data_IF_339511061366
#
_entry.id   IF_339511061366
#
_cell.length_a   1.000
_cell.length_b   1.000
_cell.length_c   1.000
_cell.angle_alpha   90.00
_cell.angle_beta   90.00
_cell.angle_gamma   90.00
#
_symmetry.space_group_name_H-M   'P 1'
#
loop_
_entity.id
_entity.type
_entity.pdbx_description
1 polymer ?
#
# COMPACT_ATOMS: atom_id res chain seq x y z
N UNK A 1 2.28 -21.56 -17.37
CA UNK A 1 3.06 -20.17 -16.68
C UNK A 1 3.85 -19.96 -18.20
N UNK A 2 4.04 -18.82 -18.36
CA UNK A 2 4.89 -18.34 -19.28
C UNK A 2 6.49 -18.83 -19.27
N UNK A 3 6.74 -19.53 -20.42
CA UNK A 3 8.13 -20.05 -20.19
C UNK A 3 9.02 -18.50 -19.42
N UNK A 4 9.17 -17.19 -20.03
CA UNK A 4 9.66 -16.80 -19.58
C UNK A 4 9.96 -16.19 -18.12
N UNK A 5 8.84 -16.37 -17.54
CA UNK A 5 8.47 -16.29 -16.11
C UNK A 5 9.06 -17.51 -15.09
N UNK A 6 8.92 -18.81 -16.02
CA UNK A 6 9.17 -19.88 -15.26
C UNK A 6 10.51 -19.84 -15.08
N UNK A 7 11.59 -19.32 -16.11
CA UNK A 7 12.72 -19.35 -15.84
C UNK A 7 13.22 -18.59 -14.81
N UNK A 8 12.80 -17.31 -15.19
CA UNK A 8 13.37 -16.43 -14.06
C UNK A 8 12.98 -16.71 -12.84
N UNK A 9 11.85 -17.45 -12.11
CA UNK A 9 11.59 -18.51 -10.95
C UNK A 9 12.72 -18.96 -10.68
N UNK A 10 12.85 -20.14 -11.57
CA UNK A 10 14.05 -21.14 -11.33
C UNK A 10 15.26 -20.70 -11.04
N UNK A 11 15.71 -19.14 -11.79
CA UNK A 11 16.99 -18.26 -11.62
C UNK A 11 17.02 -18.08 -10.16
N UNK A 12 16.00 -17.42 -9.59
CA UNK A 12 15.74 -17.21 -8.82
C UNK A 12 15.82 -18.11 -7.89
N UNK A 13 14.66 -19.36 -7.43
CA UNK A 13 15.42 -20.26 -6.66
C UNK A 13 16.34 -20.70 -6.19
N UNK A 14 17.22 -21.01 -7.85
CA UNK A 14 18.84 -21.40 -7.93
C UNK A 14 19.93 -20.63 -7.15
N UNK A 15 19.33 -18.91 -7.28
CA UNK A 15 20.15 -17.82 -6.23
C UNK A 15 19.85 -18.29 -4.56
N UNK A 16 18.81 -18.81 -4.26
CA UNK A 16 18.21 -18.70 -2.75
C UNK A 16 18.32 -20.07 -2.43
N UNK A 17 18.94 -21.05 -3.18
CA UNK A 17 19.17 -22.32 -2.66
C UNK A 17 18.00 -23.13 -2.23
N UNK A 18 16.80 -23.04 -2.50
CA UNK A 18 15.79 -23.87 -2.83
C UNK A 18 15.49 -24.15 -3.90
N UNK A 19 14.46 -25.09 -4.12
CA UNK A 19 13.42 -25.11 -5.20
C UNK A 19 12.45 -24.79 -5.71
N UNK A 20 11.88 -24.83 -7.03
CA UNK A 20 10.86 -23.80 -7.62
C UNK A 20 9.63 -24.09 -6.79
N UNK A 21 9.44 -25.36 -5.94
CA UNK A 21 7.91 -25.16 -5.45
C UNK A 21 7.70 -24.65 -4.52
N UNK A 22 8.68 -24.31 -3.08
CA UNK A 22 8.69 -23.79 -2.02
C UNK A 22 8.28 -22.56 -2.35
N UNK A 23 9.73 -21.58 -3.21
CA UNK A 23 9.38 -20.12 -3.90
C UNK A 23 8.06 -19.84 -4.57
N UNK A 24 7.05 -20.76 -5.20
CA UNK A 24 5.89 -20.78 -5.30
C UNK A 24 4.75 -20.56 -4.28
N UNK A 25 5.01 -21.23 -3.26
CA UNK A 25 4.07 -21.00 -1.81
C UNK A 25 4.43 -20.01 -1.12
N UNK A 26 6.07 -19.33 -1.27
CA UNK A 26 6.39 -18.14 -0.64
C UNK A 26 6.15 -16.98 -1.18
N UNK A 27 5.78 -17.30 -2.94
CA UNK A 27 5.10 -16.12 -3.89
C UNK A 27 3.71 -16.08 -3.58
N UNK A 28 2.87 -16.99 -3.12
CA UNK A 28 1.63 -16.90 -3.10
C UNK A 28 1.31 -16.41 -1.83
N UNK A 29 1.88 -16.73 -0.94
CA UNK A 29 1.59 -16.45 0.43
C UNK A 29 1.62 -14.69 0.44
N UNK A 30 2.99 -14.48 -0.28
CA UNK A 30 3.04 -12.86 0.04
C UNK A 30 1.94 -11.89 -0.97
N UNK A 31 2.01 -12.71 -2.45
CA UNK A 31 0.63 -12.26 -2.63
C UNK A 31 -1.12 -12.21 -1.98
N UNK A 32 -1.37 -13.19 -1.55
CA UNK A 32 -2.15 -13.39 -1.06
C UNK A 32 -2.40 -12.07 0.44
N UNK A 33 -1.34 -12.11 1.16
CA UNK A 33 -1.14 -11.03 2.10
C UNK A 33 -1.20 -9.30 1.99
N UNK A 34 -0.76 -9.08 0.51
CA UNK A 34 -0.84 -7.72 -0.07
C UNK A 34 -1.93 -7.54 -1.12
N UNK A 35 -2.69 -8.72 -0.87
CA UNK A 35 -4.38 -8.66 -1.45
C UNK A 35 -5.13 -8.36 -0.94
N UNK A 36 -4.77 -8.69 0.74
CA UNK A 36 -5.62 -8.69 1.75
C UNK A 36 -5.43 -7.43 2.48
N UNK A 37 -3.94 -7.04 2.74
CA UNK A 37 -3.81 -5.19 2.96
C UNK A 37 -4.36 -4.51 2.22
N UNK A 38 -4.70 -4.86 1.03
CA UNK A 38 -4.89 -3.56 -0.10
C UNK A 38 -6.51 -3.84 0.13
N UNK A 39 -7.36 -4.73 0.53
CA UNK A 39 -8.91 -5.07 0.57
C UNK A 39 -9.14 -3.70 1.92
N UNK A 40 -8.05 -4.15 3.26
CA UNK A 40 -8.13 -3.72 4.37
C UNK A 40 -7.54 -2.03 4.04
N UNK A 41 -6.92 -1.71 3.17
CA UNK A 41 -6.58 -0.38 3.46
C UNK A 41 -8.07 -0.04 2.39
N UNK A 42 -8.90 -0.47 1.56
CA UNK A 42 -9.83 0.03 0.85
C UNK A 42 -11.01 0.11 1.84
N UNK A 43 -11.56 -0.68 2.64
CA UNK A 43 -12.15 -0.44 3.76
C UNK A 43 -12.10 0.38 4.50
N UNK A 44 -10.86 1.01 5.34
CA UNK A 44 -10.76 1.89 6.12
C UNK A 44 -10.61 3.48 5.22
N UNK A 45 -10.72 3.48 4.05
CA UNK A 45 -10.95 4.74 2.92
C UNK A 45 -12.35 5.08 3.16
N UNK A 46 -13.31 3.78 2.68
CA UNK A 46 -14.62 3.89 2.66
C UNK A 46 -15.30 4.20 3.76
N UNK A 47 -14.79 3.62 5.12
CA UNK A 47 -15.27 4.70 6.38
C UNK A 47 -14.99 6.21 6.56
N UNK A 48 -13.59 6.71 5.48
CA UNK A 48 -13.54 8.46 5.60
C UNK A 48 -13.74 8.71 4.23
N UNK A 49 -14.52 7.71 3.79
CA UNK A 49 -14.88 8.46 2.20
C UNK A 49 -15.50 9.54 2.12
N UNK A 50 -16.70 9.71 3.53
CA UNK A 50 -17.32 11.26 3.67
C UNK A 50 -16.60 12.34 3.47
N UNK A 51 -17.42 13.41 2.41
CA UNK A 51 -17.02 14.80 2.67
C UNK A 51 -16.37 15.49 4.36
N UNK A 52 -15.53 15.99 4.67
CA UNK A 52 -15.62 16.75 6.04
C UNK A 52 -16.37 18.01 6.67
N UNK A 53 -17.12 17.04 7.60
CA UNK A 53 -17.97 18.25 7.72
C UNK A 53 -17.83 19.38 7.32
N UNK A 54 -19.07 20.76 8.44
CA UNK A 54 -18.72 22.03 8.21
C UNK A 54 -18.04 22.40 9.43
N UNK A 55 -17.66 21.70 10.42
CA UNK A 55 -17.23 21.71 11.44
C UNK A 55 -15.56 21.54 11.20
N UNK A 56 -15.20 20.53 10.57
CA UNK A 56 -14.05 19.98 10.05
C UNK A 56 -13.36 20.59 8.93
N UNK A 57 -14.47 21.24 7.73
CA UNK A 57 -14.07 22.25 6.85
C UNK A 57 -13.43 23.40 7.52
N UNK A 58 -14.19 24.12 9.07
CA UNK A 58 -13.89 25.39 8.87
C UNK A 58 -12.63 25.09 9.60
N UNK A 59 -12.28 23.96 10.73
CA UNK A 59 -11.26 23.56 11.51
C UNK A 59 -9.95 23.24 10.02
N UNK A 60 -10.16 22.51 9.18
CA UNK A 60 -9.00 22.59 7.83
C UNK A 60 -8.53 24.12 7.80
N UNK A 61 -9.88 24.74 7.30
CA UNK A 61 -9.48 26.21 7.15
C UNK A 61 -8.36 26.91 7.88
N UNK A 62 -8.98 27.19 9.50
CA UNK A 62 -8.25 27.52 10.41
C UNK A 62 -6.53 27.48 10.80
N UNK A 63 -6.83 25.23 10.21
CA UNK A 63 -5.34 25.07 10.77
C UNK A 63 -4.58 25.84 9.07
N UNK A 64 -4.70 25.66 7.78
CA UNK A 64 -4.19 26.46 7.01
C UNK A 64 -4.17 27.75 7.04
N UNK A 65 -4.87 28.42 7.90
CA UNK A 65 -4.29 30.36 7.64
C UNK A 65 -3.53 30.20 9.13
N UNK A 66 -3.26 29.17 9.98
CA UNK A 66 -1.91 29.32 11.21
C UNK A 66 -1.04 28.66 10.63
N UNK A 67 -0.91 27.32 9.86
CA UNK A 67 0.13 27.23 9.21
C UNK A 67 0.83 28.51 8.22
N UNK A 68 0.35 28.54 7.57
CA UNK A 68 0.81 29.95 6.65
C UNK A 68 1.25 31.11 6.87
N UNK A 69 0.67 31.40 8.21
CA UNK A 69 1.41 32.49 8.95
C UNK A 69 2.86 32.12 9.80
N UNK A 70 2.60 31.10 10.35
CA UNK A 70 3.70 30.67 10.86
C UNK A 70 5.30 30.47 9.93
N UNK A 71 4.95 30.02 8.67
CA UNK A 71 5.59 30.11 7.72
C UNK A 71 6.18 31.70 6.81
N UNK A 72 4.87 32.26 6.55
CA UNK A 72 5.34 33.70 6.53
C UNK A 72 6.13 34.91 7.66
N UNK A 73 5.93 34.38 8.99
CA UNK A 73 7.11 35.01 9.86
C UNK A 73 8.43 34.43 10.30
N UNK A 74 8.72 33.32 9.21
CA UNK A 74 10.37 33.15 8.97
C UNK A 74 10.69 34.05 7.74
#
# INVERSE_FOLDING_TARGET
MPEALFKKAEEMANRLEISCSPLFTLALENFIRQYENKQLLERINAVYSDAPDSGESQYRKLMKDYYRRALEGE
#
